data_IF_950123871204
#
_entry.id   IF_950123871204
#
_cell.length_a   1.000
_cell.length_b   1.000
_cell.length_c   1.000
_cell.angle_alpha   90.00
_cell.angle_beta   90.00
_cell.angle_gamma   90.00
#
_symmetry.space_group_name_H-M   'P 1'
#
loop_
_entity.id
_entity.type
_entity.pdbx_description
1 polymer ?
#
# COMPACT_ATOMS: atom_id res chain seq x y z
N UNK A 1 10.51 -0.02 6.67
CA UNK A 1 9.94 -1.07 6.06
C UNK A 1 8.66 -0.19 5.52
N UNK A 2 7.94 -1.82 4.32
CA UNK A 2 7.14 -1.90 4.02
C UNK A 2 6.16 -2.59 4.22
N UNK A 3 4.30 -2.15 4.14
CA UNK A 3 3.59 -3.44 4.30
C UNK A 3 2.58 -2.97 3.32
N UNK A 4 1.85 -4.31 2.98
CA UNK A 4 0.92 -4.58 2.22
C UNK A 4 -0.23 -5.46 2.83
N UNK A 5 -1.64 -5.26 1.98
CA UNK A 5 -3.08 -5.76 2.21
C UNK A 5 -2.62 -6.95 1.32
N UNK A 6 -3.04 -8.47 2.33
CA UNK A 6 -2.93 -9.41 1.06
C UNK A 6 -4.21 -9.79 0.49
N UNK A 7 -4.51 -10.33 -0.77
CA UNK A 7 -3.45 -10.84 -2.11
C UNK A 7 -2.43 -9.48 -2.59
N UNK A 8 -3.45 -8.62 -2.82
CA UNK A 8 -3.32 -7.60 -3.77
C UNK A 8 -1.97 -7.59 -3.97
N UNK A 9 -1.34 -6.60 -2.62
CA UNK A 9 -0.09 -6.19 -2.63
C UNK A 9 0.70 -6.95 -2.06
N UNK A 10 0.89 -8.01 -2.10
CA UNK A 10 1.84 -9.54 -1.80
C UNK A 10 3.02 -9.21 -2.55
N UNK A 11 2.68 -9.70 -4.21
CA UNK A 11 3.61 -8.97 -4.93
C UNK A 11 4.19 -7.74 -4.92
N UNK A 12 3.88 -6.85 -5.01
CA UNK A 12 4.51 -5.37 -4.85
C UNK A 12 5.60 -5.73 -3.54
N UNK A 13 4.76 -5.97 -2.60
CA UNK A 13 5.73 -5.73 -1.00
C UNK A 13 7.15 -6.81 -1.49
N UNK A 14 6.99 -7.95 -2.00
CA UNK A 14 7.88 -8.71 -2.25
C UNK A 14 9.21 -8.15 -3.26
N UNK A 15 8.74 -7.34 -4.53
CA UNK A 15 9.49 -6.41 -5.08
C UNK A 15 10.19 -5.54 -5.04
N UNK A 16 9.55 -4.41 -3.86
CA UNK A 16 10.05 -3.42 -3.67
C UNK A 16 11.14 -3.89 -2.09
N UNK A 17 10.81 -4.75 -1.65
CA UNK A 17 12.24 -5.45 -0.59
C UNK A 17 13.21 -6.16 -1.59
N UNK A 18 12.94 -6.86 -2.49
CA UNK A 18 13.89 -6.62 -3.53
C UNK A 18 14.72 -6.27 -4.52
N UNK A 19 14.04 -5.40 -4.65
CA UNK A 19 14.33 -3.90 -4.99
C UNK A 19 15.75 -3.68 -4.07
N UNK A 20 14.83 -3.30 -3.24
CA UNK A 20 15.83 -2.17 -2.23
C UNK A 20 17.27 -3.02 -1.72
N UNK A 21 17.15 -4.45 -1.79
CA UNK A 21 18.14 -5.13 -1.79
C UNK A 21 19.74 -5.34 -2.66
N UNK A 22 18.94 -5.24 -3.77
CA UNK A 22 19.80 -4.34 -5.01
C UNK A 22 20.33 -3.93 -5.32
N UNK A 23 19.90 -2.84 -4.14
CA UNK A 23 20.24 -1.60 -4.27
C UNK A 23 21.28 -0.96 -3.38
N UNK A 24 20.71 -2.34 -2.43
CA UNK A 24 22.46 -2.26 -1.18
C UNK A 24 21.09 -2.19 0.19
N UNK A 25 20.32 -1.79 0.16
CA UNK A 25 19.29 -1.30 1.27
C UNK A 25 18.77 -2.59 1.97
N UNK A 26 18.50 -3.12 2.95
CA UNK A 26 17.71 -3.57 4.00
C UNK A 26 16.24 -2.70 4.26
N UNK A 27 15.37 -3.68 3.63
CA UNK A 27 14.18 -3.01 3.85
C UNK A 27 13.09 -4.74 4.27
N UNK A 28 12.60 -4.27 5.54
CA UNK A 28 11.57 -5.14 6.05
C UNK A 28 10.20 -5.18 5.31
N UNK A 29 9.33 -5.98 5.09
CA UNK A 29 8.71 -6.42 4.09
C UNK A 29 7.64 -7.01 4.94
N UNK A 30 6.16 -6.50 5.36
CA UNK A 30 5.54 -7.14 6.13
C UNK A 30 4.01 -7.64 4.73
N UNK A 31 3.42 -8.43 5.35
CA UNK A 31 2.05 -8.73 4.72
C UNK A 31 0.94 -7.89 6.09
N UNK A 32 -0.20 -7.55 6.03
CA UNK A 32 -1.03 -7.13 6.36
C UNK A 32 -1.98 -8.28 6.21
N UNK A 33 -2.49 -9.08 7.12
CA UNK A 33 -3.46 -10.61 7.25
C UNK A 33 -5.15 -9.51 7.09
N UNK A 34 -5.95 -10.28 6.46
CA UNK A 34 -7.48 -9.82 6.05
C UNK A 34 -8.29 -10.03 7.49
N UNK A 35 -7.47 -10.99 8.02
CA UNK A 35 -8.37 -11.91 9.47
C UNK A 35 -6.80 -12.27 10.13
N UNK A 36 -7.26 -11.92 11.93
CA UNK A 36 -6.55 -12.33 12.65
C UNK A 36 -5.77 -13.83 12.97
N UNK A 37 -4.79 -14.33 12.85
CA UNK A 37 -4.20 -15.29 12.79
C UNK A 37 -3.56 -15.72 14.50
N UNK A 38 -4.58 -15.96 15.27
CA UNK A 38 -4.81 -15.88 16.79
C UNK A 38 -4.83 -14.42 17.51
N UNK A 39 -4.60 -14.50 18.85
CA UNK A 39 -4.38 -13.28 19.65
C UNK A 39 -3.27 -12.68 19.21
N UNK A 40 -3.33 -11.18 19.92
CA UNK A 40 -2.35 -10.09 20.34
C UNK A 40 -2.03 -9.27 19.30
N UNK A 41 -1.43 -8.09 19.20
CA UNK A 41 -1.01 -7.08 18.18
C UNK A 41 -0.37 -7.42 16.98
N UNK A 42 0.27 -8.97 16.94
CA UNK A 42 0.91 -9.43 15.80
C UNK A 42 0.26 -9.90 15.27
N UNK A 43 -1.27 -10.54 16.10
CA UNK A 43 -1.76 -11.40 15.14
C UNK A 43 -2.34 -10.96 13.28
N UNK A 44 -1.93 -9.78 13.09
CA UNK A 44 -2.79 -9.54 11.57
C UNK A 44 -1.64 -9.29 10.74
N UNK A 45 -0.34 -9.01 11.16
CA UNK A 45 1.00 -9.54 10.76
C UNK A 45 1.76 -10.56 10.48
N UNK A 46 2.45 -10.67 8.52
CA UNK A 46 3.31 -11.34 8.97
C UNK A 46 4.64 -10.94 8.27
N UNK A 47 5.78 -11.75 8.29
CA UNK A 47 7.18 -11.21 7.89
C UNK A 47 7.73 -10.50 9.21
N UNK A 48 9.25 -10.17 9.13
CA UNK A 48 9.94 -9.36 9.89
C UNK A 48 9.16 -8.49 10.97
N UNK A 49 9.08 -8.59 12.17
CA UNK A 49 8.64 -7.39 12.70
C UNK A 49 9.54 -6.37 13.13
N UNK A 50 9.57 -4.96 12.11
CA UNK A 50 10.46 -4.27 12.57
C UNK A 50 10.59 -3.70 13.75
N UNK A 51 10.88 -2.63 14.97
CA UNK A 51 11.25 -2.26 16.38
C UNK A 51 10.22 -1.41 16.36
N UNK A 52 9.53 -1.49 17.21
CA UNK A 52 8.53 -0.44 17.53
C UNK A 52 8.39 1.07 17.09
N UNK A 53 7.43 1.40 17.13
CA UNK A 53 7.85 3.00 16.41
C UNK A 53 8.52 3.16 14.86
N UNK A 54 8.59 1.88 14.02
CA UNK A 54 9.78 2.40 12.93
C UNK A 54 8.24 2.91 12.05
N UNK A 55 8.76 3.44 10.94
CA UNK A 55 8.12 4.07 9.75
C UNK A 55 7.50 2.82 9.02
N UNK A 56 6.27 2.98 8.58
CA UNK A 56 6.17 2.24 6.89
C UNK A 56 5.38 2.50 6.20
N UNK A 57 5.56 2.57 5.10
CA UNK A 57 4.57 3.22 3.88
C UNK A 57 4.13 1.53 3.70
N UNK A 58 2.83 2.12 3.20
CA UNK A 58 1.83 1.04 2.67
C UNK A 58 2.14 1.19 1.30
N UNK A 59 1.68 -0.56 0.86
CA UNK A 59 1.91 -0.83 -0.72
C UNK A 59 0.64 -1.17 -0.73
N UNK A 60 -0.40 -0.45 -2.06
CA UNK A 60 -1.37 -0.90 -2.50
C UNK A 60 -1.43 -1.49 -3.97
N UNK A 61 -2.53 -2.33 -4.67
CA UNK A 61 -1.96 -2.24 -5.67
C UNK A 61 -3.35 -1.48 -6.56
N UNK A 62 -4.19 -1.03 -6.14
CA UNK A 62 -5.39 -0.41 -6.34
C UNK A 62 -6.10 0.49 -5.20
N UNK A 63 -6.22 1.91 -4.86
CA UNK A 63 -7.40 2.44 -4.34
C UNK A 63 -8.54 2.94 -4.86
N UNK A 64 -9.40 2.44 -4.23
CA UNK A 64 -10.61 2.81 -4.53
C UNK A 64 -11.11 4.08 -3.69
N UNK A 65 -12.03 4.17 -2.51
CA UNK A 65 -12.45 4.45 -1.61
C UNK A 65 -11.94 4.61 -0.70
N UNK A 66 -10.70 3.72 -0.64
CA UNK A 66 -9.60 3.86 0.82
C UNK A 66 -9.56 2.86 1.66
N UNK A 67 -10.72 2.01 1.59
CA UNK A 67 -11.31 1.63 3.17
C UNK A 67 -10.09 0.18 3.55
N UNK A 68 -9.93 -0.52 2.20
CA UNK A 68 -8.75 -1.40 2.85
C UNK A 68 -7.34 -0.96 3.26
N UNK A 69 -6.98 0.16 2.30
CA UNK A 69 -5.71 0.83 2.98
C UNK A 69 -5.97 1.58 4.28
N UNK A 70 -7.01 1.92 5.04
CA UNK A 70 -7.10 2.23 5.83
C UNK A 70 -7.51 1.26 7.38
N UNK A 71 -8.07 0.04 6.99
CA UNK A 71 -8.07 -0.79 7.69
C UNK A 71 -6.42 -1.62 7.66
N UNK A 72 -5.60 -1.61 7.09
CA UNK A 72 -4.38 -2.05 6.58
C UNK A 72 -3.52 -0.86 7.86
N UNK A 73 -4.07 0.27 7.36
CA UNK A 73 -3.36 1.17 8.22
C UNK A 73 -3.11 1.34 9.97
N UNK A 74 -4.50 0.97 10.45
CA UNK A 74 -5.71 1.09 11.76
C UNK A 74 -5.05 -0.43 12.18
N UNK A 75 -4.52 -1.16 11.46
CA UNK A 75 -3.57 -2.22 12.52
C UNK A 75 -2.39 -2.18 12.64
N UNK A 76 -1.74 -1.56 11.61
CA UNK A 76 -0.36 -0.94 11.79
C UNK A 76 0.01 -0.07 13.04
N UNK A 77 -0.70 0.61 12.66
CA UNK A 77 -0.60 1.69 14.11
C UNK A 77 -0.75 1.21 15.37
N UNK A 78 -1.88 0.50 15.50
CA UNK A 78 -2.30 -0.59 16.51
C UNK A 78 -0.80 -1.67 16.99
N UNK A 79 -0.16 -2.01 16.16
CA UNK A 79 0.59 -2.75 16.14
C UNK A 79 1.93 -1.45 16.75
N UNK A 80 2.05 -0.35 16.73
CA UNK A 80 2.74 0.43 17.47
C UNK A 80 3.42 1.12 16.34
N UNK A 81 3.37 1.07 14.91
CA UNK A 81 3.83 1.81 13.73
C UNK A 81 3.48 2.77 13.66
N UNK A 82 4.46 3.80 12.93
CA UNK A 82 3.93 5.30 12.15
C UNK A 82 3.55 4.51 10.64
N UNK A 83 2.74 5.70 10.46
CA UNK A 83 2.23 5.76 9.19
C UNK A 83 1.87 6.97 8.18
N UNK A 84 2.64 7.54 7.81
CA UNK A 84 2.51 9.00 6.78
C UNK A 84 1.80 9.07 5.47
N UNK A 85 2.32 7.69 4.53
CA UNK A 85 2.23 7.03 3.10
C UNK A 85 2.01 6.08 2.47
N UNK A 86 0.43 6.03 1.89
CA UNK A 86 0.32 4.96 1.07
C UNK A 86 0.85 5.00 -0.74
N UNK A 87 1.39 4.48 -1.13
CA UNK A 87 1.74 4.38 -2.18
C UNK A 87 1.06 2.97 -3.51
N UNK A 88 0.21 3.68 -4.08
CA UNK A 88 -0.79 2.55 -5.01
C UNK A 88 0.06 2.58 -6.33
N UNK A 89 -0.08 1.59 -7.03
CA UNK A 89 -0.26 1.15 -9.17
C UNK A 89 -1.09 2.04 -9.21
N UNK A 90 -2.29 2.42 -9.06
CA UNK A 90 -3.49 3.14 -9.56
C UNK A 90 -4.16 3.31 -8.41
N UNK A 91 -4.72 4.55 -8.62
CA UNK A 91 -5.84 5.23 -7.68
C UNK A 91 -6.98 5.55 -8.82
N UNK A 92 -8.03 5.18 -8.64
CA UNK A 92 -9.14 4.64 -9.09
C UNK A 92 -9.79 6.29 -8.96
N UNK A 93 -9.71 7.19 -8.16
CA UNK A 93 -10.78 8.04 -8.41
C UNK A 93 -11.58 8.14 -7.85
N UNK A 94 -11.65 7.42 -6.82
CA UNK A 94 -13.08 7.08 -6.06
C UNK A 94 -13.04 7.85 -4.85
N UNK A 95 -12.21 8.75 -4.08
CA UNK A 95 -12.29 9.44 -2.90
C UNK A 95 -11.55 8.61 -1.64
N UNK A 96 -10.77 7.98 -2.76
CA UNK A 96 -9.76 7.19 -1.49
C UNK A 96 -8.40 8.61 -0.95
N UNK A 97 -8.01 9.12 -2.07
CA UNK A 97 -7.20 9.98 -1.57
C UNK A 97 -7.70 11.18 -0.52
N UNK A 98 -9.10 11.74 -0.45
CA UNK A 98 -9.45 12.42 0.25
C UNK A 98 -9.30 11.72 1.92
N UNK A 99 -9.73 10.26 1.81
CA UNK A 99 -10.25 9.79 2.99
C UNK A 99 -8.93 9.40 3.59
N UNK A 100 -7.59 9.35 3.15
CA UNK A 100 -6.41 8.96 3.30
C UNK A 100 -6.00 10.10 4.12
N UNK A 101 -5.95 11.31 3.57
CA UNK A 101 -5.48 12.23 4.40
C UNK A 101 -6.22 12.73 5.30
N UNK A 102 -7.47 12.66 5.32
CA UNK A 102 -8.54 12.97 6.73
C UNK A 102 -7.55 11.95 7.72
N UNK A 103 -6.84 10.94 7.80
CA UNK A 103 -6.26 10.38 8.24
C UNK A 103 -4.75 10.48 8.60
N UNK A 104 -4.20 11.69 8.08
CA UNK A 104 -2.73 12.38 8.36
C UNK A 104 -2.52 11.24 7.09
N UNK A 105 -3.22 10.81 5.76
CA UNK A 105 -1.62 9.53 5.07
C UNK A 105 -1.53 10.71 3.79
N UNK A 106 -0.34 10.20 3.04
CA UNK A 106 -0.45 11.12 1.88
C UNK A 106 -0.68 9.75 0.96
N UNK A 107 -1.72 10.04 -0.41
CA UNK A 107 -1.32 9.13 -1.34
C UNK A 107 -0.71 9.08 -2.43
N UNK A 108 0.33 8.66 -2.51
CA UNK A 108 1.14 8.72 -3.72
C UNK A 108 0.38 7.26 -4.70
N UNK A 109 0.11 7.97 -6.26
CA UNK A 109 -0.36 6.90 -7.48
C UNK A 109 0.84 7.17 -8.37
N UNK A 110 1.22 5.48 -8.97
CA UNK A 110 2.13 5.74 -10.14
C UNK A 110 0.82 6.02 -10.97
N UNK A 111 -0.05 5.94 -11.44
CA UNK A 111 -1.61 6.15 -12.55
C UNK A 111 -2.67 6.58 -11.79
N UNK A 112 -3.41 6.74 -12.23
CA UNK A 112 -4.82 7.83 -12.09
C UNK A 112 -5.88 7.30 -13.18
N UNK A 113 -6.88 6.51 -12.68
CA UNK A 113 -7.57 6.33 -14.01
C UNK A 113 -7.96 7.18 -14.95
N UNK A 114 -8.36 8.63 -14.72
CA UNK A 114 -8.55 9.54 -15.73
C UNK A 114 -6.76 9.37 -16.66
N UNK A 115 -5.91 8.83 -16.35
CA UNK A 115 -4.99 9.47 -17.46
C UNK A 115 -4.70 8.01 -18.23
N UNK A 116 -4.78 6.92 -17.38
CA UNK A 116 -4.93 5.73 -18.15
C UNK A 116 -6.43 5.62 -19.33
N UNK A 117 -7.24 5.90 -19.15
CA UNK A 117 -8.37 5.95 -19.80
C UNK A 117 -7.86 6.72 -21.16
N UNK A 118 -7.38 8.44 -20.51
CA UNK A 118 -7.61 9.07 -22.09
C UNK A 118 -5.87 8.55 -22.54
N UNK A 119 -5.32 7.71 -21.88
CA UNK A 119 -4.14 7.21 -23.17
C UNK A 119 -4.18 6.26 -23.96
N UNK A 120 -5.74 5.33 -23.67
CA UNK A 120 -6.58 4.04 -23.93
C UNK A 120 -7.10 4.95 -25.44
N UNK A 121 -7.79 6.00 -25.26
CA UNK A 121 -8.70 6.78 -26.09
C UNK A 121 -7.75 7.08 -27.64
N UNK A 122 -6.03 7.96 -26.70
CA UNK A 122 -4.85 8.14 -28.18
C UNK A 122 -4.96 7.12 -28.51
N UNK A 123 -4.90 5.76 -27.96
CA UNK A 123 -3.88 4.80 -28.91
C UNK A 123 -5.28 4.24 -29.56
N UNK A 124 -6.44 4.11 -29.26
CA UNK A 124 -7.14 3.87 -30.30
C UNK A 124 -7.15 4.80 -31.41
N UNK A 125 -7.43 6.00 -31.12
CA UNK A 125 -7.31 7.00 -32.45
C UNK A 125 -6.37 6.78 -33.51
N UNK A 126 -5.40 6.27 -32.51
CA UNK A 126 -3.85 6.67 -33.61
C UNK A 126 -4.10 5.11 -34.37
N UNK A 127 -4.86 3.75 -34.10
CA UNK A 127 -5.05 2.73 -34.95
C UNK A 127 -6.04 2.87 -36.07
N UNK A 128 -6.69 4.22 -36.32
CA UNK A 128 -7.84 4.04 -36.97
C UNK A 128 -7.80 5.29 -37.83
#
# INVERSE_FOLDING_TARGET
>A
AVAGLTLGADPMVSWVAHAAALSGRELDALIVRKEAKGHGTGAWLEGPLPEPGARITLLEDVVTSGGSALKAVKQLRAAGYELERVVAIVDREEGGAAALAAEGLELKALYQLSAVAAEHQRSQAAQS
#
